data_IF_180627772882
#
_entry.id   IF_180627772882
#
_cell.length_a   1.000
_cell.length_b   1.000
_cell.length_c   1.000
_cell.angle_alpha   90.00
_cell.angle_beta   90.00
_cell.angle_gamma   90.00
#
_symmetry.space_group_name_H-M   'P 1'
#
loop_
_entity.id
_entity.type
_entity.pdbx_description
1 polymer ?
#
# COMPACT_ATOMS: atom_id res chain seq x y z
N UNK A 1 7.99 -1.53 4.49
CA UNK A 1 8.20 0.22 3.99
C UNK A 1 9.63 0.70 4.40
N UNK A 2 10.06 0.34 5.58
CA UNK A 2 11.25 0.64 7.08
C UNK A 2 12.27 0.27 5.87
N UNK A 3 12.41 -0.76 5.21
CA UNK A 3 13.22 -1.06 4.16
C UNK A 3 14.42 -2.14 5.03
N UNK A 4 13.69 -3.08 5.91
CA UNK A 4 14.31 -4.08 7.02
C UNK A 4 14.77 -5.76 6.10
N UNK A 5 13.70 -6.10 5.40
CA UNK A 5 13.97 -6.73 4.52
C UNK A 5 14.27 -6.40 3.11
N UNK A 6 15.64 -6.49 2.35
CA UNK A 6 15.94 -6.48 1.18
C UNK A 6 16.15 -7.79 -0.16
N UNK A 7 16.29 -9.11 0.72
CA UNK A 7 16.19 -10.17 -0.22
C UNK A 7 15.09 -10.91 0.74
N UNK A 8 14.63 -12.22 -0.12
CA UNK A 8 13.46 -13.16 0.52
C UNK A 8 14.63 -14.18 1.64
N UNK A 9 16.13 -14.22 1.12
CA UNK A 9 16.75 -14.94 2.76
C UNK A 9 16.66 -14.08 4.02
N UNK A 10 16.87 -12.68 3.78
CA UNK A 10 16.87 -12.17 4.83
C UNK A 10 15.52 -12.03 6.11
N UNK A 11 14.05 -12.65 5.21
CA UNK A 11 12.83 -12.39 6.17
C UNK A 11 13.12 -13.72 7.40
N UNK A 12 13.12 -12.77 8.48
CA UNK A 12 13.04 -13.55 9.67
C UNK A 12 11.30 -14.08 10.04
N UNK A 13 10.59 -15.16 9.98
CA UNK A 13 9.50 -15.23 9.82
C UNK A 13 8.48 -15.41 11.13
N UNK A 14 9.68 -15.70 12.35
CA UNK A 14 9.23 -15.24 13.43
C UNK A 14 9.25 -13.48 14.24
N UNK A 15 9.82 -12.95 13.04
CA UNK A 15 9.89 -11.29 13.77
C UNK A 15 8.32 -11.35 12.65
N UNK A 16 8.12 -11.61 11.84
CA UNK A 16 6.70 -11.05 10.91
C UNK A 16 5.80 -11.16 11.52
N UNK A 17 5.39 -12.21 12.13
CA UNK A 17 3.74 -12.32 13.45
C UNK A 17 4.27 -11.18 14.23
N UNK A 18 5.47 -10.64 15.06
CA UNK A 18 5.06 -10.15 16.05
C UNK A 18 4.71 -8.51 15.88
N UNK A 19 4.04 -8.14 17.48
CA UNK A 19 3.20 -6.51 16.93
C UNK A 19 4.64 -5.77 16.47
N UNK A 20 3.78 -4.97 15.61
CA UNK A 20 4.90 -3.54 15.22
C UNK A 20 4.07 -2.56 14.47
N UNK A 21 4.24 -0.94 14.88
CA UNK A 21 4.48 -0.06 14.68
C UNK A 21 5.22 0.94 13.49
N UNK A 22 4.74 1.19 12.15
CA UNK A 22 5.40 2.03 10.81
C UNK A 22 4.59 2.60 10.81
N UNK A 23 5.21 3.62 9.96
CA UNK A 23 4.81 4.70 9.62
C UNK A 23 5.17 4.91 8.50
N UNK A 24 4.78 6.35 7.48
CA UNK A 24 5.17 6.99 6.74
C UNK A 24 4.76 8.34 6.19
N UNK A 25 5.58 9.52 5.86
CA UNK A 25 5.14 10.55 5.57
C UNK A 25 4.81 11.15 3.90
N UNK A 26 3.75 12.11 3.46
CA UNK A 26 3.88 12.22 2.30
C UNK A 26 3.86 13.80 2.62
N UNK A 27 5.09 15.00 2.10
CA UNK A 27 4.64 16.04 2.44
C UNK A 27 3.82 16.55 1.07
N UNK A 28 2.98 17.94 1.12
CA UNK A 28 2.26 18.61 0.17
C UNK A 28 2.95 18.12 -1.60
N UNK A 29 2.21 17.56 -2.10
CA UNK A 29 2.68 17.21 -3.58
C UNK A 29 3.13 16.07 -4.04
N UNK A 30 3.78 15.38 -2.52
CA UNK A 30 4.28 13.70 -2.69
C UNK A 30 3.47 13.18 -2.33
N UNK A 31 3.90 11.82 -2.91
CA UNK A 31 2.92 10.79 -3.27
C UNK A 31 3.20 9.23 -3.23
N UNK A 32 2.20 8.32 -3.10
CA UNK A 32 2.59 6.93 -2.61
C UNK A 32 2.05 6.32 -4.39
N UNK A 33 2.66 5.32 -4.47
CA UNK A 33 2.43 3.87 -5.17
C UNK A 33 2.32 2.90 -4.47
N UNK A 34 1.52 1.64 -4.78
CA UNK A 34 1.71 0.75 -3.77
C UNK A 34 2.82 0.29 -4.44
N UNK A 35 3.50 -0.38 -5.74
CA UNK A 35 4.58 -0.91 -6.30
C UNK A 35 5.30 0.26 -7.42
N UNK A 36 6.37 -0.43 -7.79
CA UNK A 36 7.35 0.89 -8.28
C UNK A 36 6.77 0.43 -10.23
N UNK A 37 6.26 0.08 -10.56
CA UNK A 37 5.88 0.10 -11.77
C UNK A 37 4.56 0.96 -11.82
N UNK A 38 4.99 2.68 -12.03
CA UNK A 38 4.14 3.19 -11.87
C UNK A 38 3.24 4.26 -13.05
N UNK A 39 2.55 4.96 -13.16
CA UNK A 39 2.01 5.24 -14.30
C UNK A 39 2.54 6.70 -14.43
N UNK A 40 3.59 6.92 -16.08
CA UNK A 40 4.06 8.41 -16.25
C UNK A 40 3.56 9.42 -15.16
N UNK A 41 1.88 10.04 -15.57
CA UNK A 41 0.98 11.35 -14.81
C UNK A 41 2.06 11.38 -13.04
N UNK A 42 2.19 9.91 -12.45
CA UNK A 42 2.72 10.15 -11.25
C UNK A 42 3.91 9.82 -10.98
N UNK A 43 4.69 9.91 -11.76
CA UNK A 43 6.13 9.57 -11.78
C UNK A 43 7.43 10.43 -11.19
N UNK A 44 6.46 11.84 -10.92
CA UNK A 44 7.20 13.06 -10.50
C UNK A 44 7.00 13.54 -9.10
N UNK A 45 5.38 12.54 -8.81
CA UNK A 45 4.62 12.82 -7.05
C UNK A 45 5.29 11.70 -6.64
N UNK A 46 5.72 10.07 -6.90
CA UNK A 46 5.74 9.17 -5.96
C UNK A 46 7.07 9.06 -5.99
N UNK A 47 7.09 9.35 -4.42
CA UNK A 47 8.26 9.47 -3.01
C UNK A 47 8.27 7.89 -2.52
N UNK A 48 7.15 7.49 -2.12
CA UNK A 48 7.30 6.25 -1.28
C UNK A 48 6.24 4.74 -2.66
N UNK A 49 6.64 3.70 -1.68
CA UNK A 49 6.35 2.64 -2.40
C UNK A 49 6.45 1.52 -1.21
N UNK A 50 5.63 0.53 -1.13
CA UNK A 50 5.65 -0.56 -0.06
C UNK A 50 7.18 -1.40 -0.08
N UNK A 51 7.70 -0.70 -1.29
CA UNK A 51 9.02 -1.78 -1.92
C UNK A 51 9.23 -3.10 -2.12
N UNK A 52 7.71 -3.70 -2.18
CA UNK A 52 7.71 -5.08 -2.49
C UNK A 52 6.79 -5.52 -3.96
N UNK A 53 6.88 -6.49 -4.52
CA UNK A 53 6.27 -6.64 -5.69
C UNK A 53 5.33 -7.86 -5.20
N UNK A 54 4.97 -8.26 -4.03
CA UNK A 54 4.44 -9.28 -3.54
C UNK A 54 4.19 -10.39 -4.68
N UNK A 55 5.53 -10.96 -5.04
CA UNK A 55 5.43 -12.06 -5.95
C UNK A 55 6.09 -13.18 -5.03
N UNK A 56 6.62 -14.11 -5.33
CA UNK A 56 7.45 -15.97 -4.81
C UNK A 56 8.88 -15.07 -4.85
N UNK A 57 9.38 -14.42 -5.77
CA UNK A 57 10.85 -13.81 -5.72
C UNK A 57 10.89 -12.93 -4.89
N UNK A 58 10.57 -12.07 -3.87
CA UNK A 58 10.04 -11.75 -2.79
C UNK A 58 9.73 -12.35 -1.77
N UNK A 59 9.33 -13.67 -1.62
CA UNK A 59 9.72 -14.63 -0.36
C UNK A 59 8.37 -14.40 0.04
N UNK A 60 7.41 -13.84 -0.83
CA UNK A 60 5.49 -14.15 -0.20
C UNK A 60 5.53 -15.43 -0.61
N UNK A 61 4.51 -15.79 0.49
CA UNK A 61 4.19 -18.02 0.83
C UNK A 61 2.91 -17.66 0.31
N UNK A 62 2.42 -18.71 -0.21
CA UNK A 62 0.73 -18.67 -1.18
C UNK A 62 0.23 -19.46 -0.05
N UNK A 63 -0.56 -19.09 0.26
CA UNK A 63 -1.84 -19.93 0.52
C UNK A 63 -3.04 -20.54 -0.11
N UNK A 64 -3.27 -21.32 -0.56
CA UNK A 64 -4.34 -22.14 -1.55
C UNK A 64 -3.83 -21.59 -3.05
N UNK A 65 -2.69 -21.80 -3.16
CA UNK A 65 -2.28 -20.93 -4.78
C UNK A 65 -2.18 -19.68 -5.16
N UNK A 66 -2.49 -18.91 -4.05
CA UNK A 66 -2.41 -17.26 -3.86
C UNK A 66 -1.44 -16.97 -3.69
N UNK A 67 -0.50 -16.71 -3.88
CA UNK A 67 0.74 -15.70 -3.73
C UNK A 67 0.39 -14.72 -3.57
N UNK A 68 1.05 -13.66 -2.08
CA UNK A 68 0.51 -12.36 -1.89
C UNK A 68 -1.00 -12.24 -1.40
N UNK A 69 -1.92 -13.50 -1.07
CA UNK A 69 -2.92 -13.32 -0.19
C UNK A 69 -2.92 -12.12 0.79
N UNK A 70 -4.24 -11.49 0.73
CA UNK A 70 -4.29 -10.28 1.71
C UNK A 70 -3.54 -8.76 1.20
N UNK A 71 -2.99 -9.04 -0.18
CA UNK A 71 -2.18 -7.56 -0.55
C UNK A 71 -3.45 -6.64 -1.56
N UNK A 72 -4.07 -7.03 -2.26
CA UNK A 72 -5.69 -6.30 -2.73
C UNK A 72 -6.14 -5.58 -1.07
N UNK A 73 -6.12 -6.77 -0.23
CA UNK A 73 -6.89 -5.90 1.61
C UNK A 73 -6.75 -5.09 2.27
N UNK A 74 -4.65 -5.20 2.39
CA UNK A 74 -3.77 -3.83 2.82
C UNK A 74 -4.39 -2.56 1.69
N UNK A 75 -4.15 -3.24 0.45
CA UNK A 75 -4.46 -1.82 -0.43
C UNK A 75 -5.83 -1.41 -0.31
N UNK A 76 -6.64 -2.17 -0.32
CA UNK A 76 -8.21 -1.21 0.16
C UNK A 76 -8.09 -0.83 1.32
N UNK A 77 -7.44 -1.09 2.41
CA UNK A 77 -7.78 -0.27 3.38
C UNK A 77 -6.99 0.66 3.67
N UNK A 78 -5.18 0.93 2.87
CA UNK A 78 -4.77 2.23 2.01
C UNK A 78 -5.85 3.46 1.64
N UNK A 79 -6.32 2.55 0.46
CA UNK A 79 -7.35 3.70 0.11
C UNK A 79 -8.34 4.08 0.46
N UNK A 80 -8.91 3.53 1.31
CA UNK A 80 -9.93 3.64 2.29
C UNK A 80 -9.89 4.92 3.03
N UNK A 81 -8.98 4.36 4.09
CA UNK A 81 -8.38 5.80 4.69
C UNK A 81 -8.04 7.15 4.15
N UNK A 82 -7.18 6.77 3.01
CA UNK A 82 -6.94 7.79 2.13
C UNK A 82 -8.10 8.75 1.21
N UNK A 83 -9.14 8.08 1.27
CA UNK A 83 -10.07 8.66 0.25
C UNK A 83 -11.01 9.28 1.60
N UNK A 84 -11.06 8.80 2.98
CA UNK A 84 -11.81 9.65 3.54
C UNK A 84 -10.99 10.40 4.78
N UNK A 85 -9.58 10.66 4.66
CA UNK A 85 -8.81 11.60 5.03
C UNK A 85 -8.82 13.52 3.33
N UNK A 86 -9.60 12.52 2.69
CA UNK A 86 -9.69 13.51 1.39
C UNK A 86 -8.57 13.86 0.54
N UNK A 87 -7.85 12.96 0.52
CA UNK A 87 -6.75 12.42 -0.29
C UNK A 87 -6.88 12.62 -1.70
N UNK A 88 -5.86 12.90 -2.69
CA UNK A 88 -5.86 12.45 -4.36
C UNK A 88 -5.88 11.22 -4.36
N UNK A 89 -6.87 10.46 -4.63
CA UNK A 89 -6.27 8.81 -4.51
C UNK A 89 -7.39 8.00 -5.58
N UNK A 90 -6.35 7.65 -6.64
CA UNK A 90 -6.56 6.69 -7.59
C UNK A 90 -6.11 5.23 -7.53
N UNK A 91 -7.26 4.42 -7.97
CA UNK A 91 -6.89 2.99 -8.72
C UNK A 91 -7.68 2.90 -9.73
N UNK A 92 -7.22 2.41 -10.73
CA UNK A 92 -7.95 2.03 -11.42
C UNK A 92 -8.39 0.69 -12.38
N UNK A 93 -7.93 0.06 -11.20
CA UNK A 93 -8.40 -1.91 -11.10
C UNK A 93 -8.97 -2.05 -10.03
N UNK A 94 -10.64 -2.43 -10.11
CA UNK A 94 -11.04 -2.81 -8.52
C UNK A 94 -11.40 -4.22 -8.52
N UNK A 95 -11.49 -4.03 -7.15
CA UNK A 95 -11.88 -5.84 -6.91
C UNK A 95 -12.73 -6.09 -6.86
N UNK A 96 -13.81 -6.13 -7.99
CA UNK A 96 -15.37 -6.36 -8.18
C UNK A 96 -15.52 -7.96 -8.35
N UNK A 97 -14.24 -8.50 -8.72
CA UNK A 97 -14.72 -10.20 -8.46
C UNK A 97 -14.17 -10.65 -7.62
N UNK A 98 -14.14 -10.11 -6.52
CA UNK A 98 -14.36 -10.57 -5.21
C UNK A 98 -14.44 -9.96 -3.88
N UNK A 99 -15.48 -10.40 -3.06
CA UNK A 99 -15.87 -9.51 -1.57
C UNK A 99 -14.48 -9.47 -0.72
N UNK A 100 -13.62 -8.65 -0.54
CA UNK A 100 -13.05 -8.33 0.41
C UNK A 100 -13.53 -7.54 1.96
N UNK A 101 -13.47 -8.68 2.63
CA UNK A 101 -14.42 -8.73 4.09
C UNK A 101 -14.11 -7.34 4.51
N UNK A 102 -14.49 -6.67 5.65
CA UNK A 102 -14.47 -5.57 6.11
C UNK A 102 -14.07 -4.37 5.21
N UNK A 103 -14.05 -4.45 4.26
CA UNK A 103 -13.83 -3.46 2.98
C UNK A 103 -15.09 -3.37 2.54
N UNK A 104 -15.86 -2.21 2.37
CA UNK A 104 -16.58 -1.79 1.08
C UNK A 104 -16.27 -1.52 -0.07
N UNK A 105 -17.73 -2.18 -0.56
CA UNK A 105 -17.30 -2.41 -2.36
C UNK A 105 -16.41 -1.16 -3.33
N UNK A 106 -16.81 0.11 -3.09
CA UNK A 106 -16.28 1.26 -3.53
C UNK A 106 -15.02 1.31 -2.80
N UNK A 107 -14.50 0.87 -2.06
CA UNK A 107 -12.55 1.05 -1.50
C UNK A 107 -12.01 -0.51 -2.27
N UNK A 108 -12.42 -1.07 -2.53
CA UNK A 108 -12.16 -2.89 -3.25
C UNK A 108 -10.87 -2.17 -4.14
N UNK A 109 -9.27 -2.33 -4.22
CA UNK A 109 -8.41 -2.42 -4.51
C UNK A 109 -7.83 -3.72 -5.30
N UNK A 110 -7.27 -3.89 -6.35
CA UNK A 110 -6.57 -4.89 -7.39
C UNK A 110 -5.03 -4.34 -7.60
N UNK A 111 -4.28 -4.97 -7.20
CA UNK A 111 -2.75 -4.86 -7.15
C UNK A 111 -2.61 -5.93 -7.63
N UNK A 112 -1.29 -5.84 -8.66
CA UNK A 112 -0.95 -6.35 -9.25
C UNK A 112 0.77 -6.49 -9.68
N UNK A 113 1.33 -6.95 -9.57
CA UNK A 113 2.80 -6.27 -10.04
C UNK A 113 3.49 -7.59 -11.61
N UNK A 114 3.92 -7.43 -12.20
CA UNK A 114 4.28 -8.69 -13.19
C UNK A 114 5.20 -7.84 -14.07
N UNK A 115 6.25 -8.66 -14.06
CA UNK A 115 7.89 -8.38 -14.44
C UNK A 115 8.01 -8.07 -16.08
N UNK A 116 8.57 -7.08 -16.46
CA UNK A 116 8.34 -6.87 -17.85
C UNK A 116 6.99 -6.56 -17.99
N UNK A 117 5.55 -6.32 -17.72
CA UNK A 117 4.42 -6.39 -18.30
C UNK A 117 3.92 -4.80 -17.50
N UNK A 118 4.70 -3.65 -17.69
CA UNK A 118 4.34 -1.98 -17.25
C UNK A 118 3.22 -1.67 -17.35
N UNK A 119 2.83 -1.71 -18.88
CA UNK A 119 1.04 -1.41 -19.15
C UNK A 119 0.12 -1.84 -18.32
N UNK A 120 0.47 -3.41 -17.73
CA UNK A 120 -0.59 -3.86 -16.78
C UNK A 120 -0.30 -3.37 -15.63
N UNK A 121 1.03 -3.99 -14.69
CA UNK A 121 0.99 -3.15 -13.72
C UNK A 121 0.99 -2.18 -13.34
N UNK A 122 0.89 -0.99 -13.82
CA UNK A 122 1.16 0.18 -13.71
C UNK A 122 -0.58 0.31 -13.72
N UNK A 123 -1.81 0.00 -14.29
CA UNK A 123 -3.03 0.07 -14.21
C UNK A 123 -3.06 -0.78 -13.16
N UNK A 124 -2.78 -1.52 -12.55
CA UNK A 124 -3.07 -2.83 -10.93
C UNK A 124 -2.53 -2.08 -10.30
N UNK A 125 -2.42 -0.64 -9.60
CA UNK A 125 -1.65 -0.22 -8.53
C UNK A 125 -2.69 0.73 -7.58
N UNK A 126 -2.13 1.11 -6.47
CA UNK A 126 -2.60 2.37 -6.15
C UNK A 126 -1.90 3.82 -6.09
N UNK A 127 -2.26 4.69 -6.31
CA UNK A 127 -1.51 6.14 -6.57
C UNK A 127 -2.40 6.82 -5.37
N UNK A 128 -1.82 7.39 -4.14
CA UNK A 128 -2.39 8.30 -3.36
C UNK A 128 -1.20 9.57 -3.69
N UNK A 129 -2.07 10.59 -3.55
CA UNK A 129 -1.15 11.84 -3.43
C UNK A 129 -1.83 12.80 -2.46
N UNK A 130 -0.70 13.52 -1.54
CA UNK A 130 -0.72 14.78 -1.08
C UNK A 130 -1.23 15.94 -1.45
N UNK A 131 -2.90 16.12 -1.85
CA UNK A 131 -3.20 17.42 -2.30
C UNK A 131 -3.26 18.67 -1.39
N UNK A 132 -3.14 18.25 0.07
CA UNK A 132 -3.58 18.99 1.02
C UNK A 132 -2.26 20.07 1.45
N UNK A 133 -2.03 21.38 2.26
CA UNK A 133 -1.02 22.09 2.39
C UNK A 133 -0.19 21.45 3.56
N UNK A 134 -0.14 20.54 4.22
CA UNK A 134 0.00 20.05 5.38
C UNK A 134 0.53 18.69 5.40
N UNK A 135 1.79 18.28 5.73
CA UNK A 135 2.33 16.84 5.74
C UNK A 135 1.28 15.73 6.23
N UNK A 136 0.95 14.63 5.94
CA UNK A 136 0.50 13.93 5.76
C UNK A 136 1.06 12.57 6.25
N UNK A 137 0.60 11.97 7.43
CA UNK A 137 1.21 10.85 7.90
C UNK A 137 0.39 9.43 8.15
N UNK A 138 0.66 8.37 7.11
CA UNK A 138 0.00 6.96 7.38
C UNK A 138 1.22 6.82 8.53
N UNK A 139 -0.14 5.63 9.57
CA UNK A 139 0.65 4.89 10.35
C UNK A 139 -0.21 3.38 10.53
N UNK A 140 0.56 2.68 10.67
CA UNK A 140 0.25 1.10 10.66
C UNK A 140 0.46 0.56 11.88
N UNK A 141 -0.31 0.38 12.53
CA UNK A 141 -0.17 -0.30 14.35
C UNK A 141 -0.43 -1.99 14.15
N UNK A 142 0.23 -3.01 14.20
CA UNK A 142 -0.07 -4.05 14.19
C UNK A 142 0.22 -4.78 15.58
N UNK A 143 -1.08 -5.09 16.28
CA UNK A 143 -0.85 -6.15 17.66
C UNK A 143 -0.48 -6.83 18.28
N UNK A 144 -0.76 -7.92 16.88
CA UNK A 144 -0.55 -9.18 16.83
C UNK A 144 -1.87 -9.69 16.82
N UNK A 145 -2.68 -9.04 16.62
CA UNK A 145 -3.78 -10.11 16.05
C UNK A 145 -4.88 -8.74 15.59
N UNK A 146 -4.61 -7.50 15.64
CA UNK A 146 -5.06 -6.59 14.87
C UNK A 146 -3.99 -5.74 13.62
N UNK A 147 -4.60 -4.98 12.28
CA UNK A 147 -3.75 -3.73 11.65
C UNK A 147 -4.66 -3.05 12.05
N UNK A 148 -4.08 -1.86 12.53
CA UNK A 148 -5.00 -0.56 12.51
C UNK A 148 -4.16 0.65 11.41
N UNK A 149 -4.99 0.75 10.75
CA UNK A 149 -4.12 2.03 9.36
C UNK A 149 -4.94 3.05 9.71
N UNK A 150 -4.04 4.20 10.13
CA UNK A 150 -5.03 5.65 10.33
C UNK A 150 -3.86 6.70 9.38
N UNK A 151 -4.72 7.82 9.25
CA UNK A 151 -4.03 8.97 8.57
C UNK A 151 -4.22 10.13 9.12
N UNK A 152 -3.20 10.78 9.98
CA UNK A 152 -2.98 12.23 10.13
C UNK A 152 -2.68 13.35 9.87
N UNK A 153 -3.31 13.93 10.08
CA UNK A 153 -2.46 15.59 9.12
C UNK A 153 -1.90 16.19 10.25
N UNK A 154 -0.11 16.26 9.94
CA UNK A 154 0.43 17.00 11.00
C UNK A 154 0.27 18.31 10.74
N UNK A 155 -0.52 18.61 11.78
CA UNK A 155 -0.88 20.28 11.73
C UNK A 155 -0.40 20.95 12.98
N UNK A 156 1.34 21.12 12.39
CA UNK A 156 2.11 21.74 12.88
C UNK A 156 1.16 22.50 14.45
N UNK A 157 1.27 22.17 15.25
CA UNK A 157 1.23 22.61 16.82
C UNK A 157 2.00 23.99 16.68
N UNK A 158 1.62 25.16 16.38
CA UNK A 158 1.70 26.57 16.21
C UNK A 158 2.07 26.96 17.79
#
# INVERSE_FOLDING_TARGET
MDGTVKNKADISWPEVGKPFQTQFTLKPGEGFAFHDQVLPEYAKSVVKTTNAHFNSDDGFKSDGYLVGDGVCHLASFIYWVAKDAGLASLSLARHDFAKINDVPREYGVSIRFMPGAFANSSRQNLYIVNNKEVPITFTFDYNGSELTVSVLEDSGNS
#
